data_IF_484007270224
#
_entry.id   IF_484007270224
#
_cell.length_a   1.000
_cell.length_b   1.000
_cell.length_c   1.000
_cell.angle_alpha   90.00
_cell.angle_beta   90.00
_cell.angle_gamma   90.00
#
_symmetry.space_group_name_H-M   'P 1'
#
loop_
_entity.id
_entity.type
_entity.pdbx_description
1 polymer ?
#
# COMPACT_ATOMS: atom_id res chain seq x y z
N UNK A 1 -8.29 -2.97 -10.74
CA UNK A 1 -8.47 -3.22 -9.42
C UNK A 1 -8.99 -1.65 -9.05
N UNK A 2 -10.04 -1.36 -8.41
CA UNK A 2 -10.80 0.24 -7.66
C UNK A 2 -9.67 0.11 -6.73
N UNK A 3 -9.06 1.94 -7.43
CA UNK A 3 -8.45 2.43 -6.39
C UNK A 3 -9.16 2.86 -5.41
N UNK A 4 -8.65 2.56 -3.73
CA UNK A 4 -8.70 2.73 -2.76
C UNK A 4 -7.80 4.10 -2.16
N UNK A 5 -6.58 3.96 -2.76
CA UNK A 5 -5.39 4.99 -1.94
C UNK A 5 -5.81 5.97 -2.61
N UNK A 6 -6.18 7.52 -1.93
CA UNK A 6 -5.62 8.84 -2.66
C UNK A 6 -5.41 9.52 -1.86
N UNK A 7 -4.49 10.59 -2.34
CA UNK A 7 -4.25 11.88 -1.56
C UNK A 7 -5.14 12.93 -2.07
N UNK A 8 -5.86 12.99 -2.19
CA UNK A 8 -7.11 13.77 -2.30
C UNK A 8 -8.92 13.09 -1.77
N UNK A 9 -9.11 12.33 -0.59
CA UNK A 9 -10.07 11.78 -0.10
C UNK A 9 -11.51 12.81 -0.49
N UNK A 10 -12.71 12.78 -1.67
CA UNK A 10 -13.39 13.76 -1.60
C UNK A 10 -14.90 12.99 -0.72
N UNK A 11 -15.20 12.37 -0.15
CA UNK A 11 -15.89 11.40 0.83
C UNK A 11 -15.61 11.00 1.78
N UNK A 12 -16.61 10.40 2.86
CA UNK A 12 -16.42 10.25 4.26
C UNK A 12 -15.61 9.31 4.32
N UNK A 13 -15.75 8.18 3.51
CA UNK A 13 -15.44 6.32 3.39
C UNK A 13 -14.23 6.46 2.31
N UNK A 14 -13.61 7.17 1.74
CA UNK A 14 -12.36 7.33 1.54
C UNK A 14 -11.32 8.42 2.50
N UNK A 15 -12.36 9.20 3.07
CA UNK A 15 -11.33 9.72 4.10
C UNK A 15 -10.93 8.96 5.46
N UNK A 16 -11.74 7.90 5.56
CA UNK A 16 -11.44 6.66 6.62
C UNK A 16 -10.52 5.85 6.24
N UNK A 17 -10.70 5.48 5.15
CA UNK A 17 -9.52 4.66 4.52
C UNK A 17 -8.18 5.44 4.08
N UNK A 18 -8.25 6.66 4.27
CA UNK A 18 -7.06 7.73 3.71
C UNK A 18 -6.39 8.15 4.68
N UNK A 19 -7.25 8.05 6.42
CA UNK A 19 -6.71 8.66 7.71
C UNK A 19 -6.22 8.79 8.01
N UNK A 20 -4.76 7.72 7.66
CA UNK A 20 -3.33 7.53 8.30
C UNK A 20 -2.40 7.26 7.24
N UNK A 21 -1.57 7.81 6.91
CA UNK A 21 -0.26 7.91 5.92
C UNK A 21 0.82 7.63 6.34
N UNK A 22 2.09 7.28 5.37
CA UNK A 22 3.56 7.23 5.18
C UNK A 22 4.22 8.45 5.14
N UNK A 23 4.67 9.28 5.44
CA UNK A 23 5.78 10.30 4.64
C UNK A 23 6.70 10.25 5.63
N UNK A 24 8.29 10.57 5.23
CA UNK A 24 9.12 11.05 5.72
C UNK A 24 9.97 9.94 6.73
N UNK A 25 9.31 8.61 6.55
CA UNK A 25 9.35 7.37 7.79
C UNK A 25 8.41 7.42 9.08
N UNK A 26 7.79 8.56 9.03
CA UNK A 26 6.46 9.23 9.71
C UNK A 26 5.22 8.94 9.36
N UNK A 27 4.57 8.25 10.25
CA UNK A 27 2.25 7.91 10.56
C UNK A 27 2.22 9.59 10.97
N UNK A 28 1.26 10.11 9.81
CA UNK A 28 0.37 11.55 9.67
C UNK A 28 -1.23 11.01 9.91
N UNK A 29 -1.54 11.75 10.60
CA UNK A 29 -2.98 11.32 10.80
C UNK A 29 -3.55 12.51 9.81
N UNK A 30 -4.13 12.31 8.77
CA UNK A 30 -5.44 13.42 8.29
C UNK A 30 -6.39 13.69 9.00
N UNK A 31 -6.51 15.44 9.07
CA UNK A 31 -8.23 15.82 9.26
C UNK A 31 -7.99 16.72 8.21
N UNK A 32 -9.51 17.61 8.24
CA UNK A 32 -10.15 18.14 6.91
C UNK A 32 -9.50 19.28 6.25
N UNK A 33 -8.94 20.09 7.86
CA UNK A 33 -7.80 21.08 7.83
C UNK A 33 -6.45 21.19 7.67
N UNK A 34 -5.96 19.80 8.26
CA UNK A 34 -4.59 19.79 8.28
C UNK A 34 -3.91 18.29 8.61
N UNK A 35 -2.50 18.29 8.34
CA UNK A 35 -2.13 16.83 8.51
C UNK A 35 -1.43 16.62 10.06
N UNK A 36 -1.62 15.98 10.83
CA UNK A 36 -0.62 16.00 12.16
C UNK A 36 0.05 14.80 12.11
N UNK A 37 1.28 14.86 12.47
CA UNK A 37 2.14 13.69 13.19
C UNK A 37 0.99 12.60 14.14
N UNK A 38 1.27 11.39 13.79
CA UNK A 38 0.48 10.25 15.04
C UNK A 38 1.19 10.46 15.93
N UNK A 39 2.27 10.77 16.48
CA UNK A 39 2.89 10.88 17.45
C UNK A 39 2.16 12.37 18.22
N UNK A 40 2.47 13.57 17.56
CA UNK A 40 1.87 14.60 18.25
C UNK A 40 0.52 14.43 18.58
N UNK A 41 -0.63 13.42 17.09
CA UNK A 41 -1.71 13.11 17.78
C UNK A 41 -1.97 12.49 19.00
N UNK A 42 -0.91 11.35 19.53
CA UNK A 42 -1.21 10.70 20.94
C UNK A 42 -1.08 11.63 21.77
N UNK A 43 -0.03 12.60 21.97
CA UNK A 43 0.70 13.03 22.98
C UNK A 43 -0.31 14.01 23.52
N UNK A 44 -1.55 14.65 22.39
CA UNK A 44 -2.53 15.59 22.90
C UNK A 44 -3.83 14.60 23.51
N UNK A 45 -3.80 13.61 22.61
CA UNK A 45 -4.85 12.69 23.58
C UNK A 45 -4.58 12.06 25.15
N UNK A 46 -3.11 11.82 24.96
CA UNK A 46 -2.66 11.59 26.46
C UNK A 46 -2.78 12.42 27.62
N UNK A 47 -2.26 13.55 27.05
CA UNK A 47 -2.77 14.73 28.59
C UNK A 47 -3.74 15.24 28.30
N UNK A 48 -5.33 15.16 27.02
CA UNK A 48 -6.44 14.95 27.42
C UNK A 48 -7.62 14.00 28.21
N UNK A 49 -6.90 12.74 28.00
CA UNK A 49 -7.47 11.50 28.64
C UNK A 49 -6.66 11.33 30.18
N UNK A 50 -5.71 11.23 30.28
CA UNK A 50 -4.86 10.79 31.34
C UNK A 50 -4.12 11.82 32.35
N UNK A 51 -4.16 12.90 31.63
CA UNK A 51 -3.29 14.41 31.79
C UNK A 51 -1.73 14.23 31.75
N UNK A 52 -1.47 13.51 31.19
CA UNK A 52 0.05 12.67 30.84
C UNK A 52 0.77 13.70 29.87
N UNK A 53 1.97 14.22 29.83
CA UNK A 53 2.38 14.70 29.64
C UNK A 53 3.99 14.55 28.78
N UNK A 54 3.88 13.88 27.68
CA UNK A 54 5.47 13.66 27.33
C UNK A 54 6.19 14.84 26.82
N UNK A 55 7.09 14.92 27.28
CA UNK A 55 8.40 15.79 26.88
C UNK A 55 9.36 14.85 25.87
N UNK A 56 9.98 15.76 24.69
CA UNK A 56 10.90 15.30 23.90
C UNK A 56 12.04 15.13 24.28
N UNK A 57 12.12 15.35 25.75
CA UNK A 57 13.59 15.25 26.71
C UNK A 57 13.19 13.32 26.76
N UNK A 58 12.63 13.07 26.94
CA UNK A 58 12.30 11.76 27.48
C UNK A 58 11.89 10.93 26.81
N UNK A 59 11.04 11.69 25.91
CA UNK A 59 9.94 10.41 25.12
C UNK A 59 9.78 11.54 23.35
N UNK A 60 11.17 11.45 22.90
CA UNK A 60 11.15 11.87 21.37
C UNK A 60 10.44 11.44 20.41
N UNK A 61 10.05 11.88 19.12
CA UNK A 61 9.37 11.34 17.62
C UNK A 61 9.96 9.94 17.51
N UNK A 62 11.26 9.71 17.28
CA UNK A 62 12.12 8.79 16.61
C UNK A 62 11.63 7.29 17.52
N UNK A 63 12.09 7.66 19.00
CA UNK A 63 11.72 6.17 20.10
C UNK A 63 10.17 6.16 20.80
N UNK A 64 9.34 7.30 20.43
CA UNK A 64 8.12 7.03 20.51
C UNK A 64 7.41 6.03 20.99
N UNK A 65 7.35 5.04 20.05
CA UNK A 65 6.52 3.46 20.08
C UNK A 65 7.29 2.96 20.85
N UNK A 66 8.42 2.95 21.43
CA UNK A 66 8.99 1.74 22.77
C UNK A 66 8.48 2.65 23.98
N UNK A 67 7.76 3.60 24.10
CA UNK A 67 7.43 4.66 25.24
C UNK A 67 5.97 4.24 25.12
N UNK A 68 5.38 3.22 24.07
CA UNK A 68 3.85 3.33 23.99
C UNK A 68 3.51 1.66 24.07
N UNK A 69 3.79 1.26 25.41
CA UNK A 69 4.10 -0.48 25.41
C UNK A 69 2.94 -0.52 26.39
N UNK A 70 2.19 0.08 27.01
CA UNK A 70 1.24 -0.10 28.18
C UNK A 70 -0.11 -0.21 27.75
N UNK A 71 -1.07 -0.97 28.62
CA UNK A 71 -2.23 -1.16 28.13
C UNK A 71 -3.62 0.34 28.46
N UNK A 72 -2.85 1.18 27.88
CA UNK A 72 -3.48 2.76 27.93
C UNK A 72 -4.05 2.84 26.29
N UNK A 73 -6.12 2.96 26.56
CA UNK A 73 -6.17 3.46 25.06
C UNK A 73 -5.05 4.03 23.87
N UNK A 74 -4.28 4.94 23.95
CA UNK A 74 -3.44 5.73 23.68
C UNK A 74 -2.25 4.85 22.84
N UNK A 75 -2.03 4.24 23.72
CA UNK A 75 -1.00 3.35 23.28
C UNK A 75 -1.36 2.08 22.48
N UNK A 76 -2.37 1.58 22.54
CA UNK A 76 -3.13 0.45 21.54
C UNK A 76 -3.51 1.36 20.58
N UNK A 77 -4.30 2.74 20.56
CA UNK A 77 -4.49 3.39 19.19
C UNK A 77 -2.79 3.65 18.48
N UNK A 78 -2.08 4.17 18.96
CA UNK A 78 -0.60 4.62 18.20
C UNK A 78 -0.34 3.65 17.38
N UNK A 79 -0.61 2.28 17.89
CA UNK A 79 0.13 0.56 17.36
C UNK A 79 -0.77 0.29 16.03
N UNK A 80 -2.09 0.21 16.36
CA UNK A 80 -3.19 0.46 15.66
C UNK A 80 -3.44 1.23 14.24
N UNK A 81 -3.04 2.82 14.71
CA UNK A 81 -2.69 3.40 13.78
C UNK A 81 -1.26 3.43 12.36
N UNK A 82 -0.33 3.15 13.32
CA UNK A 82 0.85 2.49 12.89
C UNK A 82 0.82 1.57 11.94
N UNK A 83 -0.04 0.35 12.39
CA UNK A 83 -0.36 -0.92 11.41
C UNK A 83 -0.84 -0.55 10.32
N UNK A 84 -2.66 0.53 10.18
CA UNK A 84 -2.92 1.03 8.81
C UNK A 84 -2.15 1.90 8.47
N UNK A 85 -1.19 2.46 8.58
CA UNK A 85 -0.60 3.17 7.83
C UNK A 85 0.54 2.74 6.82
N UNK A 86 1.13 1.89 7.97
CA UNK A 86 1.96 0.58 6.75
C UNK A 86 1.13 -0.40 5.86
N UNK A 87 -0.14 -0.59 6.14
CA UNK A 87 -0.78 -1.14 5.43
C UNK A 87 -1.46 -0.90 4.21
N UNK A 88 -1.65 0.89 4.36
CA UNK A 88 -1.66 1.83 3.57
C UNK A 88 -0.51 2.09 2.25
N UNK A 89 0.43 2.16 3.46
CA UNK A 89 1.53 2.39 1.96
C UNK A 89 2.30 0.79 1.32
N UNK A 90 1.72 -0.38 1.74
CA UNK A 90 1.73 -1.53 0.86
C UNK A 90 1.10 -1.11 -0.28
N UNK A 91 -0.14 -0.95 0.21
CA UNK A 91 -1.28 -1.03 -0.80
C UNK A 91 -1.30 0.10 -1.66
N UNK A 92 -0.83 1.03 -1.13
CA UNK A 92 -0.41 1.92 -2.34
C UNK A 92 0.60 1.63 -3.59
N UNK A 93 1.73 1.14 -3.07
CA UNK A 93 2.76 0.26 -3.62
C UNK A 93 2.09 -0.93 -4.58
N UNK A 94 0.92 -1.51 -4.06
CA UNK A 94 0.74 -2.48 -4.98
C UNK A 94 -0.75 -2.07 -6.06
N UNK A 95 -1.45 -0.84 -6.02
CA UNK A 95 -2.28 -0.11 -7.06
C UNK A 95 -1.35 0.92 -7.98
N UNK A 96 -0.25 1.28 -7.25
CA UNK A 96 0.92 1.81 -8.54
C UNK A 96 1.12 1.15 -9.33
N UNK A 97 1.57 -0.31 -8.72
CA UNK A 97 3.02 -0.93 -9.41
C UNK A 97 1.85 -1.82 -9.94
N UNK A 98 0.90 -2.64 -9.89
CA UNK A 98 0.25 -3.80 -9.96
C UNK A 98 -1.40 -3.46 -10.64
N UNK A 99 -1.94 -2.52 -10.22
CA UNK A 99 -3.19 -1.91 -10.81
C UNK A 99 -3.69 -2.25 -11.75
N UNK A 100 -2.85 -2.01 -13.05
CA UNK A 100 -3.49 -2.73 -14.28
C UNK A 100 -2.57 -3.92 -14.96
N UNK A 101 -2.13 -4.83 -13.89
CA UNK A 101 -1.26 -5.99 -14.47
C UNK A 101 -2.20 -7.31 -15.15
N UNK A 102 -3.61 -7.09 -14.52
CA UNK A 102 -4.45 -8.10 -14.89
C UNK A 102 -5.39 -7.67 -16.37
N UNK A 103 -5.23 -6.24 -16.72
CA UNK A 103 -6.10 -6.04 -17.70
C UNK A 103 -5.09 -6.58 -18.85
N UNK A 104 -6.21 -7.14 -20.23
CA UNK A 104 -5.55 -8.06 -21.80
C UNK A 104 -4.94 -7.01 -22.04
N UNK A 105 -3.71 -7.03 -22.97
CA UNK A 105 -3.19 -5.96 -23.53
C UNK A 105 -2.89 -6.47 -24.62
N UNK A 106 -2.95 -6.16 -26.00
CA UNK A 106 -2.88 -6.51 -27.43
C UNK A 106 -1.23 -6.97 -27.36
N UNK A 107 -0.70 -8.10 -28.24
CA UNK A 107 0.67 -8.31 -28.60
C UNK A 107 1.32 -7.07 -28.70
N UNK A 108 0.95 -6.35 -29.68
CA UNK A 108 1.66 -4.44 -30.11
C UNK A 108 2.13 -4.02 -28.86
N UNK A 109 1.92 -3.90 -27.87
CA UNK A 109 2.08 -3.65 -26.72
C UNK A 109 3.50 -4.12 -25.92
N UNK A 110 3.30 -5.08 -26.13
CA UNK A 110 4.75 -6.22 -25.09
C UNK A 110 5.82 -5.28 -26.01
N UNK A 111 6.76 -5.38 -25.23
CA UNK A 111 7.90 -5.61 -24.49
C UNK A 111 8.53 -6.24 -23.97
N UNK A 112 10.20 -6.56 -25.17
CA UNK A 112 11.28 -7.86 -24.22
C UNK A 112 11.06 -7.49 -22.63
N UNK A 113 11.17 -6.01 -22.24
CA UNK A 113 11.62 -6.02 -20.82
C UNK A 113 10.46 -6.24 -19.67
N UNK A 114 9.39 -6.86 -20.47
CA UNK A 114 8.39 -7.29 -19.58
C UNK A 114 8.07 -8.83 -18.91
N UNK A 115 9.51 -9.87 -20.03
CA UNK A 115 9.58 -11.27 -19.91
C UNK A 115 8.66 -11.89 -20.02
N UNK A 116 8.16 -13.42 -19.42
CA UNK A 116 7.36 -14.22 -19.26
C UNK A 116 5.65 -13.21 -18.97
N UNK A 117 5.03 -13.60 -19.48
CA UNK A 117 3.61 -13.11 -19.38
C UNK A 117 2.69 -13.93 -19.51
N UNK A 118 1.36 -14.13 -19.31
CA UNK A 118 -0.04 -14.81 -19.48
C UNK A 118 -0.36 -14.41 -21.19
N UNK A 119 -0.45 -15.42 -21.65
CA UNK A 119 -1.20 -14.90 -23.35
C UNK A 119 -2.30 -15.34 -23.24
N UNK A 120 -3.42 -14.64 -23.65
CA UNK A 120 -5.07 -15.16 -23.79
C UNK A 120 -5.26 -15.29 -25.23
N UNK A 121 -5.84 -16.40 -25.36
CA UNK A 121 -7.06 -15.95 -26.67
C UNK A 121 -8.61 -15.78 -25.92
N UNK A 122 -9.43 -15.26 -26.76
CA UNK A 122 -10.60 -14.78 -26.87
C UNK A 122 -11.70 -15.04 -28.06
N UNK A 123 -12.79 -15.62 -27.41
CA UNK A 123 -12.99 -16.39 -26.14
C UNK A 123 -12.19 -17.50 -26.01
N UNK A 124 -12.08 -17.10 -23.88
CA UNK A 124 -11.40 -17.92 -23.84
C UNK A 124 -12.39 -19.49 -23.89
N UNK A 125 -11.19 -20.24 -24.28
CA UNK A 125 -11.35 -21.54 -24.39
C UNK A 125 -10.61 -22.62 -24.08
N UNK A 126 -9.49 -22.33 -23.70
CA UNK A 126 -8.62 -22.78 -23.00
C UNK A 126 -7.68 -21.94 -21.63
N UNK A 127 -6.63 -22.61 -20.76
CA UNK A 127 -5.66 -22.05 -20.07
C UNK A 127 -4.70 -20.73 -20.63
N UNK A 128 -4.50 -19.55 -19.99
CA UNK A 128 -3.50 -18.86 -20.95
C UNK A 128 -1.88 -19.40 -21.34
N UNK A 129 -1.43 -19.11 -22.29
CA UNK A 129 -0.05 -19.91 -22.14
C UNK A 129 1.01 -18.70 -21.26
N UNK A 130 1.82 -19.70 -20.79
CA UNK A 130 3.05 -18.22 -19.85
C UNK A 130 4.12 -18.57 -20.62
N UNK A 131 5.02 -17.54 -21.27
CA UNK A 131 5.98 -17.32 -21.82
C UNK A 131 5.88 -16.27 -22.10
N UNK A 132 7.19 -15.88 -23.36
CA UNK A 132 7.48 -15.05 -24.43
C UNK A 132 6.78 -15.03 -25.85
N UNK A 133 6.76 -13.79 -26.60
CA UNK A 133 6.52 -14.70 -28.21
C UNK A 133 7.79 -14.28 -28.66
N UNK A 134 8.81 -14.60 -27.95
CA UNK A 134 10.56 -15.15 -28.55
C UNK A 134 10.54 -16.71 -28.54
N UNK A 135 9.45 -17.06 -27.43
CA UNK A 135 9.59 -19.16 -27.38
C UNK A 135 9.60 -19.32 -28.87
N UNK A 136 10.22 -20.52 -28.93
CA UNK A 136 10.28 -21.21 -29.68
C UNK A 136 8.74 -22.02 -30.58
N UNK A 137 7.96 -21.86 -29.09
CA UNK A 137 7.18 -22.62 -29.25
C UNK A 137 5.34 -21.62 -28.79
N UNK A 138 5.73 -20.50 -29.50
CA UNK A 138 4.82 -19.88 -29.06
C UNK A 138 3.88 -19.57 -29.88
N UNK A 139 2.58 -19.89 -28.77
CA UNK A 139 1.36 -20.09 -30.10
C UNK A 139 0.89 -18.97 -30.85
N UNK A 140 0.02 -19.68 -31.89
CA UNK A 140 -0.44 -17.98 -32.89
C UNK A 140 -1.48 -17.57 -32.79
N UNK A 141 -2.32 -18.79 -32.06
CA UNK A 141 -3.94 -18.17 -31.89
C UNK A 141 -4.07 -17.03 -30.19
N UNK A 142 -2.98 -17.16 -29.87
CA UNK A 142 -3.00 -15.90 -28.83
C UNK A 142 -2.97 -14.61 -28.96
N UNK A 143 -2.93 -13.31 -28.76
CA UNK A 143 -3.73 -12.00 -28.99
C UNK A 143 -3.07 -10.90 -28.05
N UNK A 144 -3.49 -11.43 -26.81
CA UNK A 144 -3.41 -10.12 -25.63
C UNK A 144 -2.83 -11.23 -24.22
N UNK A 145 -1.86 -10.26 -23.82
CA UNK A 145 -1.34 -10.86 -22.50
C UNK A 145 -1.96 -9.80 -20.96
N UNK A 146 -1.42 -10.69 -20.35
CA UNK A 146 -1.87 -9.61 -18.81
C UNK A 146 -0.20 -10.27 -18.37
N UNK A 147 0.66 -9.08 -17.58
CA UNK A 147 1.61 -9.23 -16.82
C UNK A 147 1.26 -9.83 -15.81
N UNK A 148 2.95 -11.45 -15.38
CA UNK A 148 3.15 -12.20 -14.69
C UNK A 148 3.54 -11.02 -13.39
N UNK A 149 2.40 -10.78 -12.29
CA UNK A 149 2.49 -10.58 -10.94
C UNK A 149 3.76 -11.50 -10.29
N UNK A 150 4.77 -11.91 -9.91
CA UNK A 150 5.68 -12.61 -9.23
C UNK A 150 5.64 -11.72 -8.25
N UNK A 151 5.36 -12.83 -6.72
CA UNK A 151 5.17 -12.33 -4.90
C UNK A 151 6.51 -11.37 -4.79
N UNK A 152 6.27 -10.21 -4.18
CA UNK A 152 8.00 -9.40 -3.90
C UNK A 152 8.79 -10.71 -3.14
N UNK A 153 10.11 -10.37 -3.39
CA UNK A 153 11.16 -11.29 -2.78
C UNK A 153 11.07 -11.13 -1.43
N UNK A 154 11.06 -11.70 -0.47
CA UNK A 154 10.73 -11.56 1.40
C UNK A 154 12.44 -11.37 1.54
N UNK A 155 13.42 -10.30 1.08
CA UNK A 155 14.91 -9.86 1.23
C UNK A 155 14.52 -8.19 1.57
N UNK A 156 13.17 -7.48 0.70
CA UNK A 156 13.13 -6.57 1.08
C UNK A 156 11.89 -6.13 2.39
N UNK A 157 11.65 -6.86 2.93
CA UNK A 157 10.64 -6.76 3.84
C UNK A 157 11.94 -6.70 5.69
N UNK A 158 12.99 -5.87 5.66
CA UNK A 158 13.11 -5.43 6.76
C UNK A 158 12.56 -4.36 7.49
#
# INVERSE_FOLDING_TARGET
MKKIITENPQDMIERMHNFVFGKNNEIFVRFVDKDMSLVEYIRKMDKELYDIEHDDSYCNALDFGDYMDDDRFTCIMYWALVGFGEVRNYLKYYEEKLGNSNEPRPIEEWGEDYGDCLWWSFPIEEPPYCGTPLDCNFPSHVTHFTRLILPMESENLK
#
